data_IF_160121140840
#
_entry.id   IF_160121140840
#
_cell.length_a   1.000
_cell.length_b   1.000
_cell.length_c   1.000
_cell.angle_alpha   90.00
_cell.angle_beta   90.00
_cell.angle_gamma   90.00
#
_symmetry.space_group_name_H-M   'P 1'
#
loop_
_entity.id
_entity.type
_entity.pdbx_description
1 polymer ?
#
# COMPACT_ATOMS: atom_id res chain seq x y z
N UNK A 1 14.76 2.80 -8.05
CA UNK A 1 14.20 1.42 -8.78
C UNK A 1 14.40 0.45 -8.16
N UNK A 2 13.03 0.09 -7.90
CA UNK A 2 12.77 -1.56 -7.14
C UNK A 2 13.04 -2.41 -8.20
N UNK A 3 13.96 -3.13 -7.90
CA UNK A 3 14.14 -4.77 -8.87
C UNK A 3 13.06 -5.67 -8.49
N UNK A 4 12.11 -6.37 -8.83
CA UNK A 4 11.32 -7.65 -8.41
C UNK A 4 12.29 -9.18 -8.55
N UNK A 5 12.14 -9.50 -7.16
CA UNK A 5 12.99 -11.33 -7.28
C UNK A 5 11.85 -12.07 -7.71
N UNK A 6 12.60 -12.95 -8.33
CA UNK A 6 11.86 -13.72 -9.21
C UNK A 6 11.06 -13.45 -10.35
N UNK A 7 10.65 -11.98 -10.70
CA UNK A 7 10.30 -11.09 -11.73
C UNK A 7 8.32 -11.59 -11.53
N UNK A 8 8.03 -10.76 -12.17
CA UNK A 8 6.20 -10.41 -11.99
C UNK A 8 5.48 -11.90 -12.44
N UNK A 9 6.04 -12.81 -13.21
CA UNK A 9 5.43 -14.22 -13.37
C UNK A 9 5.59 -15.26 -12.10
N UNK A 10 6.31 -14.90 -10.91
CA UNK A 10 6.26 -15.65 -10.09
C UNK A 10 5.42 -15.03 -9.15
N UNK A 11 5.56 -13.65 -8.92
CA UNK A 11 4.72 -12.80 -7.97
C UNK A 11 3.29 -12.95 -8.92
N UNK A 12 2.49 -13.28 -9.71
CA UNK A 12 1.89 -12.98 -10.38
C UNK A 12 1.04 -14.14 -9.89
N UNK A 13 1.90 -15.28 -9.36
CA UNK A 13 1.45 -17.11 -9.33
C UNK A 13 1.45 -17.20 -8.13
N UNK A 14 2.38 -16.45 -7.02
CA UNK A 14 2.17 -16.41 -5.69
C UNK A 14 0.49 -15.80 -5.06
N UNK A 15 0.32 -14.70 -5.87
CA UNK A 15 -0.56 -13.60 -5.52
C UNK A 15 -2.01 -14.62 -5.72
N UNK A 16 -1.89 -15.62 -7.27
CA UNK A 16 -3.01 -16.11 -7.08
C UNK A 16 -3.44 -17.39 -6.70
N UNK A 17 -2.30 -17.92 -6.12
CA UNK A 17 -1.93 -18.96 -5.22
C UNK A 17 -2.65 -18.83 -3.11
N UNK A 18 -1.97 -17.48 -3.14
CA UNK A 18 -2.69 -16.95 -1.96
C UNK A 18 -4.10 -16.75 -1.85
N UNK A 19 -4.52 -16.37 -3.11
CA UNK A 19 -5.95 -15.74 -2.78
C UNK A 19 -7.00 -17.22 -3.59
N UNK A 20 -6.24 -18.26 -3.51
CA UNK A 20 -7.32 -19.66 -3.67
C UNK A 20 -6.82 -20.42 -2.21
N UNK A 21 -6.08 -19.96 -1.12
CA UNK A 21 -5.96 -20.34 0.32
C UNK A 21 -7.19 -20.07 1.02
N UNK A 22 -7.58 -20.90 1.97
CA UNK A 22 -8.67 -21.17 2.77
C UNK A 22 -8.19 -20.01 4.08
N UNK A 23 -8.33 -18.88 3.53
CA UNK A 23 -7.61 -17.90 5.03
C UNK A 23 -8.58 -16.71 4.74
N UNK A 24 -8.85 -16.24 6.30
CA UNK A 24 -9.81 -15.00 6.27
C UNK A 24 -9.30 -13.71 5.90
N UNK A 25 -9.98 -12.83 5.12
CA UNK A 25 -9.83 -11.95 4.34
C UNK A 25 -8.80 -10.65 4.55
N UNK A 26 -8.67 -10.41 5.69
CA UNK A 26 -7.22 -10.01 6.86
C UNK A 26 -6.20 -10.75 6.55
N UNK A 27 -5.74 -12.30 7.08
CA UNK A 27 -4.74 -12.76 6.87
C UNK A 27 -4.43 -13.19 5.20
N UNK A 28 -5.32 -12.75 4.20
CA UNK A 28 -4.79 -12.71 2.81
C UNK A 28 -4.20 -11.73 2.45
N UNK A 29 -4.48 -10.44 2.93
CA UNK A 29 -4.38 -9.14 2.41
C UNK A 29 -3.07 -8.87 2.86
N UNK A 30 -2.79 -9.35 4.33
CA UNK A 30 -1.31 -9.16 4.66
C UNK A 30 -0.54 -10.26 4.55
N UNK A 31 -1.01 -11.38 3.94
CA UNK A 31 0.42 -12.04 3.38
C UNK A 31 0.64 -11.50 1.82
N UNK A 32 -0.35 -10.82 1.07
CA UNK A 32 -0.03 -9.95 -0.20
C UNK A 32 0.74 -9.08 -0.20
N UNK A 33 0.71 -7.97 0.85
CA UNK A 33 1.37 -6.94 1.18
C UNK A 33 3.00 -7.72 1.85
N UNK A 34 3.32 -8.73 2.13
CA UNK A 34 4.27 -9.28 2.34
C UNK A 34 5.02 -9.83 0.57
N UNK A 35 4.63 -10.13 0.06
CA UNK A 35 4.54 -11.21 -1.11
C UNK A 35 5.09 -9.77 -2.17
N UNK A 36 4.36 -8.67 -1.91
CA UNK A 36 4.81 -7.71 -2.91
C UNK A 36 5.87 -6.95 -2.03
N UNK A 37 6.27 -6.79 -1.10
CA UNK A 37 7.42 -6.05 -0.40
C UNK A 37 8.23 -7.06 -0.52
N UNK A 38 8.56 -8.00 -0.61
CA UNK A 38 9.97 -9.28 -0.90
C UNK A 38 10.09 -9.08 -1.77
N UNK A 39 9.11 -9.36 -3.26
CA UNK A 39 9.20 -9.26 -4.43
C UNK A 39 9.68 -8.21 -5.00
N UNK A 40 9.58 -6.94 -4.16
CA UNK A 40 10.06 -5.47 -4.83
C UNK A 40 11.19 -4.92 -4.09
N UNK A 41 11.59 -6.04 -2.78
CA UNK A 41 12.57 -5.37 -2.36
C UNK A 41 12.19 -3.91 -1.47
N UNK A 42 10.87 -3.77 -0.96
CA UNK A 42 10.05 -2.33 -0.58
C UNK A 42 10.21 -2.48 0.70
N UNK A 43 10.91 -1.34 1.26
CA UNK A 43 10.83 -1.35 2.77
C UNK A 43 9.49 -1.56 3.22
N UNK A 44 8.21 -1.21 3.08
CA UNK A 44 7.35 -0.56 3.20
C UNK A 44 6.12 -1.05 1.98
N UNK A 45 5.10 -1.58 2.16
CA UNK A 45 3.95 -2.01 1.54
C UNK A 45 3.08 -2.08 2.04
N UNK A 46 1.81 -1.15 1.74
CA UNK A 46 0.61 -1.09 2.36
C UNK A 46 -0.81 -1.18 1.34
N UNK A 47 -1.53 -1.41 2.35
CA UNK A 47 -3.15 -1.21 1.65
C UNK A 47 -4.20 -0.71 2.15
N UNK A 48 -4.42 0.60 1.16
CA UNK A 48 -5.80 1.03 1.89
C UNK A 48 -6.89 0.88 1.25
N UNK A 49 -8.10 1.00 1.79
CA UNK A 49 -9.05 0.93 1.08
C UNK A 49 -10.51 2.03 1.26
N UNK A 50 -11.05 2.50 0.58
CA UNK A 50 -12.20 3.48 0.55
C UNK A 50 -13.03 2.90 0.80
N UNK A 51 -13.50 3.62 2.29
CA UNK A 51 -14.47 3.53 3.01
C UNK A 51 -15.73 4.03 2.13
N UNK A 52 -16.87 4.04 2.58
CA UNK A 52 -18.49 4.31 2.29
C UNK A 52 -18.31 6.38 2.79
N UNK A 53 -17.62 6.59 4.02
CA UNK A 53 -17.80 7.34 4.37
C UNK A 53 -16.95 8.62 3.43
N UNK A 54 -16.04 7.69 2.62
CA UNK A 54 -14.78 8.72 2.21
C UNK A 54 -13.42 8.76 2.76
N UNK A 55 -13.40 8.08 3.74
CA UNK A 55 -12.15 8.12 4.59
C UNK A 55 -11.51 6.68 3.68
N UNK A 56 -10.15 6.66 3.50
CA UNK A 56 -8.47 6.07 3.27
C UNK A 56 -8.79 5.23 4.57
N UNK A 57 -8.90 3.50 4.59
CA UNK A 57 -8.13 3.39 5.89
C UNK A 57 -7.11 2.16 5.59
N UNK A 58 -6.21 1.97 6.34
CA UNK A 58 -5.24 0.71 6.51
C UNK A 58 -5.46 -0.14 6.76
N UNK A 59 -5.45 -1.15 5.96
CA UNK A 59 -6.25 -2.56 6.35
C UNK A 59 -5.08 -3.90 6.00
N UNK A 60 -4.12 -3.23 5.90
CA UNK A 60 -2.87 -4.33 5.69
C UNK A 60 -1.92 -3.55 5.39
N UNK A 61 -0.28 -3.84 5.92
CA UNK A 61 0.70 -3.13 5.69
C UNK A 61 1.82 -4.30 6.20
N UNK A 62 3.12 -4.40 5.69
CA UNK A 62 4.15 -4.52 5.15
C UNK A 62 5.39 -3.44 5.58
N UNK A 63 6.22 -3.20 6.96
CA UNK A 63 6.88 -2.30 7.25
C UNK A 63 6.69 -1.36 8.50
N UNK A 64 5.10 -1.19 7.60
CA UNK A 64 4.32 0.28 8.59
C UNK A 64 4.54 -1.07 10.40
N UNK A 65 4.18 -0.16 11.41
CA UNK A 65 3.80 -0.81 12.46
C UNK A 65 2.02 -1.14 12.34
N UNK A 66 2.42 -2.67 13.09
CA UNK A 66 0.57 -2.94 12.78
C UNK A 66 -0.17 -2.53 13.58
N UNK A 67 0.06 -1.92 14.35
CA UNK A 67 -0.55 -1.34 15.53
C UNK A 67 -1.77 -0.30 14.30
N UNK A 68 -0.99 0.07 13.81
CA UNK A 68 -1.57 1.31 12.57
C UNK A 68 -2.77 0.77 12.19
N UNK A 69 -3.04 -0.84 11.79
CA UNK A 69 -3.84 -1.06 10.69
C UNK A 69 -5.41 -1.15 11.33
N UNK A 70 -6.25 -0.83 10.46
CA UNK A 70 -7.58 -0.37 11.11
C UNK A 70 -7.92 1.11 12.11
N UNK A 71 -6.43 1.40 11.85
CA UNK A 71 -6.36 2.73 12.54
C UNK A 71 -6.10 4.34 12.26
N UNK A 72 -5.37 3.94 11.47
CA UNK A 72 -4.60 5.16 10.57
C UNK A 72 -5.89 5.06 9.03
N UNK A 73 -6.12 6.72 8.99
CA UNK A 73 -7.02 6.81 7.75
C UNK A 73 -6.68 8.06 7.33
N UNK A 74 -6.74 8.61 6.19
CA UNK A 74 -6.36 9.24 5.47
C UNK A 74 -7.77 10.28 4.90
N UNK A 75 -8.21 11.18 4.35
CA UNK A 75 -8.99 11.78 3.82
C UNK A 75 -8.85 11.78 2.07
N UNK A 76 -9.39 11.99 1.42
CA UNK A 76 -9.35 12.11 -0.11
C UNK A 76 -8.77 13.00 -0.55
N UNK A 77 -7.50 13.32 -1.07
CA UNK A 77 -6.87 14.33 -1.27
C UNK A 77 -5.71 14.67 -0.12
N UNK A 78 -6.03 13.73 0.82
CA UNK A 78 -4.96 14.12 2.00
C UNK A 78 -3.71 12.95 1.74
N UNK A 79 -2.42 13.50 1.77
CA UNK A 79 -1.14 12.92 1.76
C UNK A 79 -1.35 12.36 0.47
N UNK A 80 -0.08 11.88 0.40
CA UNK A 80 0.03 11.19 -0.91
C UNK A 80 -0.81 9.99 -1.76
N UNK A 81 -1.32 9.12 -0.42
CA UNK A 81 -2.08 8.10 -0.78
C UNK A 81 -3.64 8.29 -1.11
N UNK A 82 -4.01 9.98 -0.54
CA UNK A 82 -4.89 10.23 -0.67
C UNK A 82 -5.27 11.50 -2.18
N UNK A 83 -3.88 11.27 -2.50
CA UNK A 83 -4.24 12.16 -4.10
C UNK A 83 -4.36 10.94 -4.82
N UNK A 84 -3.61 10.11 -4.85
CA UNK A 84 -4.26 8.77 -5.50
C UNK A 84 -5.17 8.34 -5.40
N UNK A 85 -5.93 8.27 -4.73
CA UNK A 85 -7.26 7.41 -4.56
C UNK A 85 -8.01 8.86 -5.24
N UNK A 86 -8.29 10.08 -5.06
CA UNK A 86 -8.87 11.19 -5.57
C UNK A 86 -8.63 11.43 -7.12
N UNK A 87 -7.54 11.04 -7.36
CA UNK A 87 -7.07 11.38 -8.89
C UNK A 87 -6.99 9.94 -9.56
N UNK A 88 -7.24 9.20 -9.33
CA UNK A 88 -6.83 7.77 -9.53
C UNK A 88 -5.98 7.07 -10.74
N UNK A 89 -4.51 7.58 -10.42
CA UNK A 89 -3.58 7.96 -11.40
C UNK A 89 -2.37 7.34 -10.27
N UNK A 90 -1.58 6.37 -11.00
CA UNK A 90 -0.48 6.19 -10.20
C UNK A 90 0.44 7.43 -9.94
N UNK A 91 1.19 6.97 -9.06
CA UNK A 91 2.40 8.04 -8.24
C UNK A 91 3.90 7.21 -8.25
N UNK A 92 4.88 7.74 -8.83
CA UNK A 92 5.82 7.31 -8.71
C UNK A 92 7.03 9.01 -8.38
N UNK A 93 7.80 8.47 -7.23
CA UNK A 93 8.60 9.87 -6.29
C UNK A 93 9.71 8.79 -6.01
N UNK A 94 10.87 9.96 -6.04
CA UNK A 94 12.06 9.99 -5.55
C UNK A 94 12.25 10.22 -3.97
N UNK A 95 11.58 11.31 -3.86
CA UNK A 95 11.89 12.21 -2.83
C UNK A 95 10.56 12.66 -2.13
N UNK A 96 9.44 11.50 -1.43
CA UNK A 96 8.25 11.90 -1.46
C UNK A 96 7.92 12.68 -0.20
N UNK A 97 9.24 13.12 0.86
CA UNK A 97 8.80 14.34 1.82
C UNK A 97 8.88 15.89 1.07
N UNK A 98 9.58 15.80 -0.12
CA UNK A 98 9.54 16.73 -1.04
C UNK A 98 7.85 16.88 -1.51
N UNK A 99 7.01 16.38 -1.80
CA UNK A 99 5.88 16.81 -2.90
C UNK A 99 5.23 17.72 -1.43
N UNK A 100 4.40 18.62 -2.16
CA UNK A 100 3.16 18.93 -1.49
C UNK A 100 1.83 18.01 -0.71
N UNK A 101 1.85 17.33 -1.35
CA UNK A 101 0.57 16.38 -0.86
C UNK A 101 1.33 15.44 0.30
N UNK A 102 2.22 14.93 1.01
CA UNK A 102 2.68 14.37 1.35
C UNK A 102 2.72 14.95 3.12
N UNK A 103 1.74 13.89 4.06
CA UNK A 103 1.60 14.19 5.35
C UNK A 103 2.03 12.70 6.14
N UNK A 104 2.95 12.99 6.89
CA UNK A 104 3.31 12.59 7.77
C UNK A 104 2.50 12.15 8.82
N UNK A 105 2.64 10.66 9.29
CA UNK A 105 1.97 9.78 10.38
C UNK A 105 2.83 9.18 11.26
N UNK A 106 3.03 10.03 12.25
CA UNK A 106 4.15 9.47 13.31
C UNK A 106 3.62 7.67 13.91
N UNK A 107 1.84 7.31 13.77
CA UNK A 107 1.50 6.24 14.49
C UNK A 107 2.33 4.87 13.46
N UNK A 108 2.77 5.26 12.14
CA UNK A 108 2.93 4.23 11.28
C UNK A 108 4.25 3.71 11.17
N UNK A 109 4.80 4.40 11.54
CA UNK A 109 6.34 4.72 11.87
C UNK A 109 7.53 4.87 10.66
N UNK A 110 6.41 5.78 9.54
CA UNK A 110 7.18 5.60 8.28
C UNK A 110 8.48 6.78 8.03
N UNK A 111 8.68 7.14 8.89
CA UNK A 111 9.80 8.11 8.68
C UNK A 111 11.12 6.81 8.95
N UNK A 112 11.75 6.88 8.07
CA UNK A 112 12.06 8.08 7.33
C UNK A 112 12.55 7.41 5.43
N UNK A 113 11.31 7.32 5.22
CA UNK A 113 11.42 6.56 4.08
C UNK A 113 10.91 7.78 3.05
N UNK A 114 11.82 7.40 1.52
CA UNK A 114 11.68 8.84 1.17
C UNK A 114 11.49 8.13 -0.63
N UNK A 115 11.48 7.43 -1.14
CA UNK A 115 11.04 7.14 -2.44
C UNK A 115 9.63 6.35 -2.37
N UNK A 116 8.88 6.74 -3.16
CA UNK A 116 7.36 6.63 -3.04
C UNK A 116 6.80 5.74 -4.60
N UNK A 117 6.33 4.79 -4.49
CA UNK A 117 5.46 4.35 -5.95
C UNK A 117 3.88 3.90 -5.24
N UNK A 118 2.58 4.40 -5.78
CA UNK A 118 1.20 4.64 -5.22
C UNK A 118 0.61 4.29 -6.54
N UNK A 119 -0.02 3.23 -6.59
CA UNK A 119 -1.14 2.49 -7.42
C UNK A 119 -2.33 2.39 -7.15
N UNK A 120 -3.63 2.95 -7.89
CA UNK A 120 -4.77 3.10 -7.91
C UNK A 120 -5.27 1.46 -7.86
N UNK A 121 -6.09 0.59 -7.48
CA UNK A 121 -6.32 -0.31 -7.77
C UNK A 121 -8.30 0.01 -7.35
N UNK A 122 -8.34 -0.17 -9.23
CA UNK A 122 -9.96 0.10 -9.28
C UNK A 122 -11.03 -0.86 -9.33
N UNK A 123 -11.97 -1.09 -9.01
CA UNK A 123 -12.85 -1.99 -9.19
C UNK A 123 -13.77 -1.47 -10.35
N UNK A 124 -13.86 -2.42 -11.44
CA UNK A 124 -15.14 -2.48 -12.44
C UNK A 124 -16.36 -2.72 -11.86
N UNK A 125 -17.06 -1.70 -11.98
CA UNK A 125 -18.38 -1.40 -11.87
C UNK A 125 -18.77 -0.34 -10.97
#
# INVERSE_FOLDING_TARGET
MVTAIGGPRVLLRQLRETMAEPLASQERLDKIVDLIADNMRADVCSFYVLRDDGALELFATHGLKRDAVHITTLRLGEGLVGLIANEAVPLSLQNAPEHPSFAYRPETGEDPFFSFLGMPVLRAG
#
